data_IF_887565054728
#
_entry.id   IF_887565054728
#
_cell.length_a   1.000
_cell.length_b   1.000
_cell.length_c   1.000
_cell.angle_alpha   90.00
_cell.angle_beta   90.00
_cell.angle_gamma   90.00
#
_symmetry.space_group_name_H-M   'P 1'
#
loop_
_entity.id
_entity.type
_entity.pdbx_description
1 polymer ?
#
# COMPACT_ATOMS: atom_id res chain seq x y z
N UNK A 1 -19.80 -4.68 -20.69
CA UNK A 1 -19.79 -3.74 -19.55
C UNK A 1 -18.24 -3.48 -19.64
N UNK A 2 -18.00 -2.47 -19.30
CA UNK A 2 -16.45 -1.53 -19.32
C UNK A 2 -15.78 -2.18 -18.09
N UNK A 3 -14.35 -3.17 -18.59
CA UNK A 3 -13.80 -3.42 -17.72
C UNK A 3 -13.56 -2.66 -16.69
N UNK A 4 -13.37 -3.38 -15.44
CA UNK A 4 -12.41 -2.18 -14.16
C UNK A 4 -11.09 -2.08 -14.07
N UNK A 5 -10.43 -1.18 -13.79
CA UNK A 5 -9.19 -0.55 -14.38
C UNK A 5 -8.62 -0.33 -12.58
N UNK A 6 -7.73 -1.17 -12.14
CA UNK A 6 -7.50 -1.23 -10.58
C UNK A 6 -5.80 -1.07 -10.76
N UNK A 7 -5.69 0.44 -10.38
CA UNK A 7 -4.35 0.78 -9.53
C UNK A 7 -4.11 0.09 -7.76
N UNK A 8 -2.78 -0.62 -7.75
CA UNK A 8 -2.60 -1.20 -6.53
C UNK A 8 -1.24 -0.32 -6.62
N UNK A 9 -0.74 0.36 -5.15
CA UNK A 9 0.26 1.02 -5.25
C UNK A 9 0.82 0.14 -4.06
N UNK A 10 1.95 0.46 -4.35
CA UNK A 10 3.37 -1.02 -3.29
C UNK A 10 4.24 0.22 -2.78
N UNK A 11 4.80 0.03 -1.77
CA UNK A 11 5.88 0.52 -1.63
C UNK A 11 7.39 0.64 -2.37
N UNK A 12 8.45 1.20 -2.07
CA UNK A 12 9.66 1.20 -3.04
C UNK A 12 10.67 1.62 -1.90
N UNK A 13 10.85 1.14 -0.86
CA UNK A 13 11.02 1.52 0.69
C UNK A 13 11.57 0.31 0.90
N UNK A 14 12.81 -0.42 1.09
CA UNK A 14 13.34 -1.90 1.22
C UNK A 14 14.20 -1.72 2.65
N UNK A 15 14.47 -0.58 3.30
CA UNK A 15 14.94 -0.56 4.33
C UNK A 15 14.08 0.34 5.38
N UNK A 16 14.94 -0.28 6.96
CA UNK A 16 14.12 0.79 7.60
C UNK A 16 15.03 2.64 7.62
N UNK A 17 14.76 3.31 8.07
CA UNK A 17 15.24 4.58 8.55
C UNK A 17 17.02 4.58 9.23
N UNK A 18 17.19 3.57 10.00
CA UNK A 18 17.74 3.40 11.02
C UNK A 18 19.36 2.56 10.28
N UNK A 19 19.06 1.93 9.19
CA UNK A 19 19.89 1.27 7.36
C UNK A 19 20.18 -0.17 8.40
N UNK A 20 19.38 -0.53 9.40
CA UNK A 20 19.97 -2.30 10.05
C UNK A 20 18.65 -3.14 9.40
N UNK A 21 17.90 -3.33 9.32
CA UNK A 21 17.14 -3.82 8.98
C UNK A 21 16.52 -4.12 7.59
N UNK A 22 15.74 -4.72 7.00
CA UNK A 22 14.79 -4.74 5.43
C UNK A 22 13.70 -4.73 6.22
N UNK A 23 12.81 -4.13 5.21
CA UNK A 23 11.55 -4.45 4.76
C UNK A 23 11.15 -4.19 3.41
N UNK A 24 9.92 -3.73 3.39
CA UNK A 24 9.07 -3.71 1.86
C UNK A 24 7.68 -3.53 1.77
N UNK A 25 7.47 -4.26 1.09
CA UNK A 25 6.21 -4.96 1.04
C UNK A 25 5.52 -6.21 1.90
N UNK A 26 4.82 -6.31 2.01
CA UNK A 26 3.90 -7.34 2.48
C UNK A 26 3.29 -8.26 1.70
N UNK A 27 3.75 -9.45 1.41
CA UNK A 27 3.37 -9.99 -0.25
C UNK A 27 1.98 -10.23 0.52
N UNK A 28 1.56 -10.88 1.08
CA UNK A 28 0.08 -11.68 1.15
C UNK A 28 -0.96 -10.21 1.11
N UNK A 29 -0.45 -9.37 1.36
CA UNK A 29 -1.78 -8.09 1.15
C UNK A 29 -1.77 -7.64 -0.56
N UNK A 30 -0.78 -7.98 -1.25
CA UNK A 30 -0.72 -7.78 -2.62
C UNK A 30 -1.01 -9.30 -3.60
N UNK A 31 -0.43 -10.35 -3.29
CA UNK A 31 -1.00 -11.47 -4.11
C UNK A 31 -2.51 -11.44 -3.79
N UNK A 32 -3.57 -11.58 -2.52
CA UNK A 32 -4.43 -11.96 -2.50
C UNK A 32 -5.25 -10.75 -3.61
N UNK A 33 -5.37 -9.77 -3.00
CA UNK A 33 -5.64 -8.55 -3.89
C UNK A 33 -5.53 -9.01 -5.31
N UNK A 34 -4.56 -9.15 -5.63
CA UNK A 34 -3.95 -9.06 -7.18
C UNK A 34 -4.90 -10.47 -7.61
N UNK A 35 -4.64 -11.70 -7.19
CA UNK A 35 -5.74 -12.44 -7.59
C UNK A 35 -6.87 -12.27 -7.57
N UNK A 36 -7.99 -12.05 -6.54
CA UNK A 36 -9.29 -11.57 -6.94
C UNK A 36 -9.60 -10.64 -7.66
N UNK A 37 -8.65 -9.76 -8.22
CA UNK A 37 -8.55 -8.66 -9.26
C UNK A 37 -8.52 -9.36 -10.76
N UNK A 38 -7.76 -10.57 -10.60
CA UNK A 38 -7.47 -11.29 -11.52
C UNK A 38 -8.26 -12.18 -12.08
N UNK A 39 -8.94 -12.92 -11.42
CA UNK A 39 -9.75 -13.97 -11.10
C UNK A 39 -11.59 -12.81 -11.76
N UNK A 40 -11.38 -12.09 -11.96
CA UNK A 40 -12.83 -11.24 -12.32
C UNK A 40 -12.80 -10.29 -13.58
N UNK A 41 -11.18 -10.51 -14.34
CA UNK A 41 -10.80 -9.62 -15.59
C UNK A 41 -10.74 -8.59 -15.25
N UNK A 42 -10.27 -7.71 -14.31
CA UNK A 42 -9.99 -6.34 -13.77
C UNK A 42 -8.57 -6.03 -14.95
N UNK A 43 -8.33 -5.40 -15.27
CA UNK A 43 -7.16 -4.42 -15.47
C UNK A 43 -6.00 -3.78 -14.43
N UNK A 44 -5.13 -4.96 -14.06
CA UNK A 44 -4.28 -4.49 -12.77
C UNK A 44 -3.02 -3.88 -13.53
N UNK A 45 -3.14 -1.84 -12.59
CA UNK A 45 -1.83 -1.41 -12.48
C UNK A 45 -1.11 -1.51 -11.12
N UNK A 46 0.09 -1.91 -11.45
CA UNK A 46 1.16 -2.10 -9.96
C UNK A 46 1.81 -0.67 -10.22
N UNK A 47 1.89 0.12 -9.28
CA UNK A 47 2.52 1.44 -9.21
C UNK A 47 3.58 1.40 -7.68
N UNK A 48 4.86 2.09 -7.82
CA UNK A 48 5.33 2.40 -6.27
C UNK A 48 6.03 4.26 -6.80
N UNK A 49 6.32 4.55 -6.00
CA UNK A 49 6.43 6.08 -5.69
C UNK A 49 7.30 6.66 -6.79
N UNK A 50 8.81 5.41 -6.78
CA UNK A 50 9.80 5.66 -8.10
C UNK A 50 9.56 4.79 -8.98
N UNK A 51 9.41 3.95 -9.47
CA UNK A 51 9.04 2.38 -10.24
C UNK A 51 9.80 1.67 -9.28
N UNK A 52 9.74 0.56 -10.64
CA UNK A 52 10.92 0.05 -10.85
C UNK A 52 10.47 -1.04 -10.14
N UNK A 53 11.77 -2.04 -9.31
CA UNK A 53 12.30 -2.74 -8.25
C UNK A 53 11.09 -2.65 -6.96
N UNK A 54 10.35 -3.84 -6.38
CA UNK A 54 9.46 -3.31 -5.56
C UNK A 54 10.08 -4.23 -4.26
N UNK A 55 10.31 -4.00 -3.22
CA UNK A 55 11.32 -4.38 -2.24
C UNK A 55 10.39 -5.06 -1.53
N UNK A 56 10.31 -6.79 -1.29
CA UNK A 56 9.52 -7.48 0.00
C UNK A 56 9.51 -7.49 0.90
N UNK A 57 9.17 -7.24 1.96
CA UNK A 57 9.38 -7.31 3.45
C UNK A 57 10.06 -9.42 3.39
N UNK A 58 11.47 -9.08 4.31
CA UNK A 58 11.85 -10.58 4.38
C UNK A 58 10.67 -11.21 5.17
N UNK A 59 10.28 -10.91 6.48
CA UNK A 59 9.20 -11.19 7.44
C UNK A 59 8.09 -12.29 6.81
N UNK A 60 7.38 -11.47 5.86
CA UNK A 60 6.13 -11.51 4.65
C UNK A 60 6.37 -12.91 4.02
N UNK A 61 7.46 -13.29 3.77
CA UNK A 61 8.25 -14.28 3.13
C UNK A 61 8.32 -15.47 4.29
N UNK A 62 8.67 -15.04 5.67
CA UNK A 62 8.55 -16.60 6.41
C UNK A 62 7.50 -17.74 6.19
N UNK A 63 7.75 -19.04 6.68
CA UNK A 63 6.95 -19.79 6.16
C UNK A 63 5.47 -19.82 7.25
N UNK A 64 5.45 -19.20 8.11
CA UNK A 64 4.55 -18.62 9.02
C UNK A 64 3.40 -17.63 8.94
N UNK A 65 3.83 -16.82 7.85
CA UNK A 65 3.14 -15.53 7.04
C UNK A 65 2.89 -15.62 5.96
N UNK A 66 3.79 -16.78 5.12
CA UNK A 66 3.41 -17.64 3.53
C UNK A 66 2.40 -18.38 3.66
N UNK A 67 1.27 -17.48 3.29
CA UNK A 67 -0.04 -18.81 3.14
C UNK A 67 0.45 -19.57 1.31
N UNK A 68 -0.89 -20.04 1.27
CA UNK A 68 -0.41 -21.18 0.00
C UNK A 68 -0.32 -20.28 -1.21
N UNK A 69 -1.76 -19.23 -0.92
CA UNK A 69 -1.95 -18.51 -2.31
C UNK A 69 -0.75 -17.25 -2.81
N UNK A 70 -0.06 -17.06 -1.51
CA UNK A 70 1.16 -16.24 -1.58
C UNK A 70 2.20 -16.75 -2.17
N UNK A 71 2.59 -18.06 -2.15
CA UNK A 71 3.39 -18.64 -1.92
C UNK A 71 3.35 -19.09 -3.62
N UNK A 72 2.24 -19.45 -3.87
CA UNK A 72 2.37 -19.98 -4.97
C UNK A 72 2.18 -18.10 -6.35
N UNK A 73 2.16 -17.40 -5.95
CA UNK A 73 2.56 -15.86 -6.47
C UNK A 73 3.82 -16.04 -6.24
N UNK A 74 4.23 -16.11 -4.96
CA UNK A 74 5.97 -16.05 -4.76
C UNK A 74 6.66 -16.53 -6.45
N UNK A 75 6.04 -18.06 -6.21
CA UNK A 75 6.79 -19.17 -7.03
C UNK A 75 6.60 -18.07 -8.47
N UNK A 76 5.64 -17.69 -8.82
CA UNK A 76 5.41 -16.89 -10.53
C UNK A 76 6.48 -16.20 -10.90
N UNK A 77 7.27 -16.72 -12.21
CA UNK A 77 8.18 -15.49 -12.43
C UNK A 77 7.73 -14.51 -13.29
N UNK A 78 6.37 -14.29 -13.38
CA UNK A 78 5.73 -13.16 -14.19
C UNK A 78 5.26 -12.26 -13.27
N UNK A 79 4.56 -12.96 -11.80
CA UNK A 79 4.04 -11.91 -10.95
C UNK A 79 5.42 -10.75 -10.33
N UNK A 80 6.70 -12.10 -10.14
CA UNK A 80 7.80 -11.20 -10.05
C UNK A 80 8.45 -10.24 -10.43
N UNK A 81 8.32 -11.07 -11.94
CA UNK A 81 8.53 -9.33 -12.76
C UNK A 81 7.83 -8.23 -12.78
N UNK A 82 6.14 -8.41 -13.15
CA UNK A 82 5.71 -7.36 -12.65
C UNK A 82 6.15 -6.22 -11.07
N UNK A 83 6.28 -7.14 -10.43
CA UNK A 83 7.10 -6.57 -8.85
C UNK A 83 8.60 -5.82 -9.24
N UNK A 84 9.34 -6.31 -10.18
CA UNK A 84 10.38 -5.75 -10.57
C UNK A 84 10.04 -4.51 -11.46
N UNK A 85 8.95 -4.28 -12.15
CA UNK A 85 9.12 -3.40 -13.04
C UNK A 85 7.63 -2.57 -12.58
N UNK A 86 7.03 -1.86 -11.69
CA UNK A 86 6.45 -1.36 -11.15
C UNK A 86 6.49 0.19 -12.07
N UNK A 87 4.98 0.69 -12.06
CA UNK A 87 5.59 2.08 -12.63
C UNK A 87 5.65 2.94 -11.87
N UNK A 88 6.43 4.03 -12.07
CA UNK A 88 5.90 5.41 -11.44
C UNK A 88 4.98 5.90 -10.54
N UNK A 89 4.46 6.43 -9.97
CA UNK A 89 3.38 7.30 -9.48
C UNK A 89 3.02 8.51 -10.60
N UNK A 90 4.47 8.96 -11.13
CA UNK A 90 4.38 10.22 -11.82
C UNK A 90 3.83 9.31 -13.25
N UNK A 91 3.90 7.81 -13.82
CA UNK A 91 3.61 7.66 -15.13
C UNK A 91 2.08 7.26 -15.21
N UNK A 92 1.61 7.30 -13.59
CA UNK A 92 0.25 7.33 -13.91
C UNK A 92 -0.78 8.41 -13.15
N UNK A 93 -0.27 9.24 -13.54
CA UNK A 93 -0.25 10.61 -12.68
C UNK A 93 -1.29 11.13 -13.58
N UNK A 94 -2.67 11.46 -13.08
CA UNK A 94 -3.75 11.98 -13.62
C UNK A 94 -4.81 11.41 -14.92
N UNK A 95 -4.29 9.79 -14.61
CA UNK A 95 -5.57 8.85 -14.98
C UNK A 95 -6.50 8.59 -14.07
N UNK A 96 -7.47 8.26 -14.05
CA UNK A 96 -8.54 7.67 -13.04
C UNK A 96 -8.81 6.33 -13.26
N UNK A 97 -8.32 5.64 -11.95
CA UNK A 97 -9.11 3.76 -12.15
C UNK A 97 -10.20 3.86 -11.51
N UNK A 98 -10.72 2.94 -11.47
CA UNK A 98 -12.41 2.72 -10.85
C UNK A 98 -11.75 2.39 -9.53
N UNK A 99 -10.27 1.71 -8.80
CA UNK A 99 -10.46 1.80 -7.70
C UNK A 99 -8.89 2.08 -7.55
N UNK A 100 -8.54 2.78 -6.22
CA UNK A 100 -7.19 2.83 -5.74
C UNK A 100 -6.85 1.67 -4.75
N UNK A 101 -5.64 0.89 -4.58
CA UNK A 101 -5.43 0.03 -3.43
C UNK A 101 -4.16 0.18 -2.58
N UNK A 102 -4.25 0.41 -2.05
CA UNK A 102 -2.62 0.83 -0.71
C UNK A 102 -2.01 -0.52 -0.74
N UNK A 103 -1.08 -1.37 -0.99
CA UNK A 103 -0.72 -2.20 -0.35
C UNK A 103 0.02 -2.40 1.21
N UNK A 104 0.17 -2.64 2.23
CA UNK A 104 1.15 -2.33 3.27
C UNK A 104 2.46 -2.80 3.17
N UNK A 105 2.94 -3.01 4.28
CA UNK A 105 4.32 -3.51 4.84
C UNK A 105 4.80 -2.01 5.22
N UNK A 106 5.96 -2.02 5.94
CA UNK A 106 6.41 -1.23 6.88
C UNK A 106 7.29 -0.15 5.65
N UNK A 107 7.59 -0.36 4.80
CA UNK A 107 8.30 0.41 3.77
C UNK A 107 7.06 1.45 3.47
N UNK A 108 5.58 1.49 3.17
CA UNK A 108 5.31 1.99 2.82
C UNK A 108 4.84 3.40 4.25
N UNK A 109 5.32 3.06 5.24
CA UNK A 109 5.36 4.05 6.40
C UNK A 109 6.17 5.51 6.37
N UNK A 110 7.61 4.96 5.23
CA UNK A 110 8.48 5.92 4.89
C UNK A 110 8.22 6.76 3.50
N UNK A 111 7.52 5.98 2.94
CA UNK A 111 7.41 6.63 1.13
C UNK A 111 5.65 7.20 0.49
N UNK A 112 5.08 6.53 1.87
CA UNK A 112 3.49 7.17 1.03
C UNK A 112 2.86 8.39 1.97
N UNK A 113 3.29 8.56 3.19
CA UNK A 113 2.50 9.78 3.63
C UNK A 113 2.95 11.34 3.23
N UNK A 114 3.78 11.10 3.32
CA UNK A 114 4.09 12.77 2.47
C UNK A 114 4.74 12.44 0.99
N UNK A 115 4.14 11.54 0.09
CA UNK A 115 4.54 12.15 -1.02
C UNK A 115 2.88 12.23 -2.19
N UNK A 116 3.74 13.77 -2.56
CA UNK A 116 2.37 14.57 -2.74
C UNK A 116 1.70 13.90 -4.21
N UNK A 117 2.38 13.04 -4.77
CA UNK A 117 1.72 12.69 -6.14
C UNK A 117 0.26 11.64 -5.79
N UNK A 118 1.06 10.76 -4.86
CA UNK A 118 0.02 10.08 -3.71
C UNK A 118 -1.05 10.26 -3.66
N UNK A 119 -0.89 11.71 -2.79
CA UNK A 119 -1.75 12.21 -2.22
C UNK A 119 -2.79 12.86 -3.23
N UNK A 120 -2.45 13.49 -3.94
CA UNK A 120 -3.18 13.81 -5.03
C UNK A 120 -4.24 12.93 -6.12
N UNK A 121 -3.32 11.99 -6.36
CA UNK A 121 -3.59 11.16 -6.72
C UNK A 121 -5.14 10.34 -6.26
N UNK A 122 -4.88 10.07 -4.68
CA UNK A 122 -5.63 9.44 -3.79
C UNK A 122 -6.98 10.78 -3.60
N UNK A 123 -6.77 12.08 -3.84
CA UNK A 123 -7.79 13.24 -3.53
C UNK A 123 -8.47 13.12 -4.59
N UNK A 124 -7.99 12.87 -5.75
CA UNK A 124 -8.77 12.87 -7.29
C UNK A 124 -9.79 11.76 -7.88
N UNK A 125 -9.30 10.13 -7.31
CA UNK A 125 -9.99 9.53 -6.90
C UNK A 125 -11.04 9.70 -6.07
N UNK A 126 -10.95 9.65 -4.54
CA UNK A 126 -12.07 9.98 -3.64
C UNK A 126 -13.03 11.24 -4.54
N UNK A 127 -12.47 12.51 -4.99
CA UNK A 127 -13.53 13.18 -5.53
C UNK A 127 -14.28 12.92 -6.48
N UNK A 128 -14.06 12.10 -7.18
CA UNK A 128 -14.41 11.38 -8.09
C UNK A 128 -15.21 10.29 -8.37
N UNK A 129 -15.73 10.15 -7.10
CA UNK A 129 -16.43 8.97 -6.23
C UNK A 129 -15.94 7.08 -6.65
N UNK A 130 -14.43 7.42 -6.99
CA UNK A 130 -13.84 6.33 -7.29
C UNK A 130 -13.17 5.53 -5.57
N UNK A 131 -13.24 4.33 -6.07
CA UNK A 131 -13.05 3.20 -4.38
C UNK A 131 -10.95 3.84 -4.00
N UNK A 132 -11.00 4.21 -2.78
CA UNK A 132 -9.90 4.15 -2.52
C UNK A 132 -10.21 3.05 -0.96
N UNK A 133 -9.04 2.06 -1.50
CA UNK A 133 -8.75 1.37 -0.37
C UNK A 133 -7.08 1.03 0.16
N UNK A 134 -6.99 0.96 1.11
CA UNK A 134 -5.97 0.37 1.83
C UNK A 134 -5.92 -0.41 3.27
N UNK A 135 -4.50 -0.86 3.08
CA UNK A 135 -4.81 -2.35 4.07
C UNK A 135 -3.54 -1.93 5.25
N UNK A 136 -3.42 -2.46 5.98
CA UNK A 136 -2.18 -2.50 6.92
C UNK A 136 -1.49 -1.21 7.38
N UNK A 137 -0.31 -0.99 7.32
CA UNK A 137 0.88 -0.06 6.77
C UNK A 137 0.22 1.10 5.84
N UNK A 138 -0.30 0.09 4.88
CA UNK A 138 -0.62 1.42 3.88
C UNK A 138 -1.63 2.12 3.39
N UNK A 139 -2.19 2.29 5.05
CA UNK A 139 -3.44 3.27 5.16
C UNK A 139 -2.89 4.78 5.58
N UNK A 140 -1.31 4.84 5.99
CA UNK A 140 -0.68 5.83 6.44
C UNK A 140 -0.48 6.82 5.06
N UNK A 141 -0.79 6.43 4.14
CA UNK A 141 -1.10 7.18 2.54
C UNK A 141 -2.28 8.21 2.52
N UNK A 142 -2.87 7.82 3.28
CA UNK A 142 -4.48 8.44 4.03
C UNK A 142 -3.92 9.98 4.72
N UNK A 143 -2.97 9.42 5.22
CA UNK A 143 -3.18 10.80 6.63
C UNK A 143 -3.18 12.21 5.77
N UNK A 144 -2.17 12.51 4.77
CA UNK A 144 -2.26 13.76 4.75
C UNK A 144 -2.64 14.23 3.41
N UNK A 145 -3.74 13.60 2.96
CA UNK A 145 -4.24 13.50 1.99
C UNK A 145 -5.28 15.03 2.35
N UNK A 146 -4.95 16.41 1.52
CA UNK A 146 -6.26 17.39 1.77
C UNK A 146 -7.02 17.04 0.49
N UNK A 147 -8.69 17.38 0.68
CA UNK A 147 -9.19 17.59 -0.23
C UNK A 147 -9.48 19.07 -0.61
N UNK A 148 -10.13 19.23 -1.87
CA UNK A 148 -10.05 20.18 -2.26
C UNK A 148 -10.91 21.50 -1.93
N UNK A 149 -11.52 21.01 -0.49
CA UNK A 149 -12.11 21.74 0.46
C UNK A 149 -11.38 22.45 1.72
N UNK A 150 -9.60 21.84 1.25
CA UNK A 150 -8.79 22.11 2.21
C UNK A 150 -8.98 20.99 3.81
N UNK A 151 -9.90 20.12 3.58
CA UNK A 151 -10.21 19.41 5.13
C UNK A 151 -9.31 18.16 4.24
N UNK A 152 -8.78 17.49 5.78
CA UNK A 152 -8.04 16.00 5.67
C UNK A 152 -8.93 14.64 4.90
N UNK A 153 -8.99 14.18 4.33
CA UNK A 153 -9.48 12.88 3.69
C UNK A 153 -10.22 12.00 5.34
N UNK A 154 -9.35 11.79 5.97
CA UNK A 154 -9.30 10.52 6.90
C UNK A 154 -10.75 11.53 7.91
N UNK A 155 -10.54 12.90 8.12
CA UNK A 155 -11.30 13.72 8.98
C UNK A 155 -12.52 13.07 9.22
N UNK A 156 -12.95 13.04 10.61
CA UNK A 156 -14.58 12.10 11.00
C UNK A 156 -14.80 11.07 10.54
N UNK A 157 -14.00 10.54 9.46
CA UNK A 157 -14.05 8.91 9.55
C UNK A 157 -13.27 8.02 10.07
N UNK A 158 -13.94 6.64 10.48
CA UNK A 158 -13.71 5.58 11.44
C UNK A 158 -12.52 5.17 10.72
N UNK A 159 -11.23 5.15 10.70
CA UNK A 159 -10.00 4.30 9.66
C UNK A 159 -9.58 3.47 10.88
N UNK A 160 -8.62 2.58 10.67
CA UNK A 160 -8.43 1.43 10.99
C UNK A 160 -7.15 1.03 10.21
N UNK A 161 -5.85 0.97 10.79
CA UNK A 161 -4.80 0.19 10.61
C UNK A 161 -4.48 -0.63 11.04
N UNK A 162 -2.73 -1.12 10.92
CA UNK A 162 -1.84 -1.73 12.04
C UNK A 162 -1.49 -1.02 13.01
N UNK A 163 -2.05 -1.67 14.43
CA UNK A 163 -2.16 -0.67 15.86
C UNK A 163 -0.80 -0.46 16.45
N UNK A 164 -0.69 0.67 17.18
CA UNK A 164 1.01 0.35 18.12
C UNK A 164 0.64 -0.70 19.18
N UNK A 165 -0.31 -1.55 19.38
CA UNK A 165 -0.27 -3.02 20.09
C UNK A 165 0.07 -3.86 19.20
N UNK A 166 -0.39 -4.13 17.89
CA UNK A 166 0.60 -4.54 16.92
C UNK A 166 1.91 -4.78 16.79
N UNK A 167 2.51 -3.64 16.69
CA UNK A 167 3.92 -2.86 16.62
C UNK A 167 4.62 -3.54 17.95
N UNK A 168 3.99 -3.52 18.97
CA UNK A 168 4.47 -4.06 20.10
C UNK A 168 4.94 -5.55 19.95
N UNK A 169 3.59 -6.44 19.19
CA UNK A 169 3.82 -8.04 19.19
C UNK A 169 4.79 -8.12 18.12
N UNK A 170 4.97 -7.59 16.91
CA UNK A 170 5.78 -7.52 16.18
C UNK A 170 7.43 -7.01 16.30
N UNK A 171 7.64 -6.79 16.94
CA UNK A 171 8.74 -6.16 18.12
C UNK A 171 9.35 -4.66 17.15
N UNK A 172 8.90 -4.16 16.70
CA UNK A 172 8.86 -2.88 15.79
C UNK A 172 8.82 -1.25 16.23
N UNK A 173 8.26 -1.60 17.86
CA UNK A 173 7.87 -0.20 17.76
C UNK A 173 8.67 0.79 17.97
N UNK A 174 10.47 0.24 18.22
CA UNK A 174 11.23 1.48 18.25
C UNK A 174 11.26 1.76 16.85
N UNK A 175 11.48 1.34 15.66
CA UNK A 175 11.91 1.07 14.27
C UNK A 175 10.71 1.94 13.95
N UNK A 176 9.45 2.37 14.29
CA UNK A 176 7.99 2.46 13.90
C UNK A 176 7.99 4.18 14.57
N UNK A 177 8.04 5.50 13.93
CA UNK A 177 8.10 6.31 15.02
C UNK A 177 6.88 7.31 14.56
N UNK A 178 5.77 7.89 15.38
CA UNK A 178 5.16 8.94 14.88
C UNK A 178 4.08 8.44 14.20
N UNK A 179 3.71 8.06 12.96
CA UNK A 179 2.85 7.39 12.06
C UNK A 179 1.81 7.38 12.72
N UNK A 180 1.76 6.23 13.62
CA UNK A 180 0.83 5.46 14.31
C UNK A 180 -0.20 6.71 15.32
N UNK A 181 0.56 7.61 16.21
CA UNK A 181 0.29 8.18 17.01
C UNK A 181 -0.76 9.08 16.58
N UNK A 182 -1.50 9.73 15.27
CA UNK A 182 -1.67 10.43 14.55
C UNK A 182 -3.49 9.91 13.71
N UNK A 183 -3.29 8.69 13.78
CA UNK A 183 -4.66 8.07 13.52
C UNK A 183 -5.47 7.62 14.51
N UNK A 184 -7.13 8.01 14.43
CA UNK A 184 -7.41 8.46 15.48
C UNK A 184 -7.99 6.74 15.10
N UNK A 185 -7.45 5.98 15.94
CA UNK A 185 -7.54 4.38 16.46
C UNK A 185 -8.61 4.73 17.05
N UNK A 186 -9.71 3.83 16.74
CA UNK A 186 -11.30 3.20 16.64
C UNK A 186 -10.92 1.66 17.35
N UNK A 187 -9.63 1.43 17.57
CA UNK A 187 -9.06 0.01 18.38
C UNK A 187 -10.69 -0.38 19.52
N UNK A 188 -10.85 -1.34 18.82
CA UNK A 188 -12.14 -2.02 19.75
C UNK A 188 -11.65 -3.17 19.71
#
# INVERSE_FOLDING_TARGET
MKQMKILMIVTGTGMFPDGKQETGLWLSELAHMYDSAKKRGYDIVIASPKGGDTPVDPTSLKTMYMDKLSKEYWDDSEFRNVLRHTKSLDEVSGELFDCIYLAGGHGAMFDFPDNTVLQTLIKDHYENNKVVAAICHGVCGLLNVKLSDGQYLVKDKKVTGFSWFEEGLAGKKKAVSYTHLTLPTNSR
#
